data_IF_937760537130
#
_entry.id   IF_937760537130
#
_cell.length_a   1.000
_cell.length_b   1.000
_cell.length_c   1.000
_cell.angle_alpha   90.00
_cell.angle_beta   90.00
_cell.angle_gamma   90.00
#
_symmetry.space_group_name_H-M   'P 1'
#
loop_
_entity.id
_entity.type
_entity.pdbx_description
1 polymer ?
#
# COMPACT_ATOMS: atom_id res chain seq x y z
N UNK A 1 23.14 -31.87 36.64
CA UNK A 1 21.35 -31.24 36.34
C UNK A 1 21.40 -29.68 36.40
N UNK A 2 21.40 -29.02 37.76
CA UNK A 2 21.15 -27.80 38.16
C UNK A 2 21.64 -26.42 36.67
N UNK A 3 23.00 -26.93 36.19
CA UNK A 3 23.66 -25.77 35.04
C UNK A 3 23.32 -25.90 33.63
N UNK A 4 22.65 -27.13 33.66
CA UNK A 4 22.30 -27.60 32.20
C UNK A 4 20.65 -26.73 31.93
N UNK A 5 19.98 -26.39 33.00
CA UNK A 5 18.69 -25.63 33.06
C UNK A 5 18.81 -24.18 32.51
N UNK A 6 20.22 -23.61 33.07
CA UNK A 6 19.95 -22.24 32.94
C UNK A 6 20.37 -22.11 31.80
N UNK A 7 20.77 -22.60 31.08
CA UNK A 7 21.58 -22.59 29.74
C UNK A 7 20.22 -22.63 28.54
N UNK A 8 18.91 -23.27 28.28
CA UNK A 8 17.63 -22.76 27.89
C UNK A 8 17.09 -21.91 28.10
N UNK A 9 17.55 -21.23 29.03
CA UNK A 9 16.92 -19.61 29.57
C UNK A 9 17.40 -18.59 28.89
N UNK A 10 18.28 -18.88 27.66
CA UNK A 10 19.37 -17.76 27.24
C UNK A 10 18.70 -17.61 25.86
N UNK A 11 17.48 -18.49 25.38
CA UNK A 11 17.68 -18.67 23.59
C UNK A 11 16.13 -18.01 23.38
N UNK A 12 15.59 -17.12 24.25
CA UNK A 12 14.31 -16.47 24.15
C UNK A 12 14.93 -14.91 23.50
N UNK A 13 15.54 -14.15 22.79
CA UNK A 13 15.56 -13.59 22.01
C UNK A 13 14.61 -12.89 21.23
N UNK A 14 13.34 -12.61 21.28
CA UNK A 14 12.18 -12.04 20.42
C UNK A 14 12.78 -11.66 19.46
N UNK A 15 12.65 -11.57 17.89
CA UNK A 15 12.90 -11.14 16.87
C UNK A 15 11.46 -10.49 17.08
N UNK A 16 12.09 -9.03 17.51
CA UNK A 16 10.94 -8.13 17.04
C UNK A 16 10.75 -7.46 15.65
N UNK A 17 10.07 -8.27 14.77
CA UNK A 17 9.80 -7.40 13.22
C UNK A 17 8.93 -7.16 13.43
N UNK A 18 9.48 -6.12 13.15
CA UNK A 18 7.99 -4.65 13.25
C UNK A 18 8.42 -3.74 12.14
N UNK A 19 8.46 -3.96 10.84
CA UNK A 19 8.31 -3.42 9.54
C UNK A 19 7.67 -2.31 8.86
N UNK A 20 6.64 -1.82 9.81
CA UNK A 20 5.76 -0.92 9.39
C UNK A 20 6.35 0.30 10.57
N UNK A 21 6.23 1.77 9.70
CA UNK A 21 6.16 2.91 10.71
C UNK A 21 4.78 3.66 9.86
N UNK A 22 3.83 3.19 10.71
CA UNK A 22 2.30 3.55 10.11
C UNK A 22 1.87 4.50 11.07
N UNK A 23 1.39 5.92 10.49
CA UNK A 23 0.73 6.59 11.16
C UNK A 23 -0.77 6.85 11.16
N UNK A 24 -1.95 6.66 12.16
CA UNK A 24 -2.92 6.58 12.55
C UNK A 24 -3.48 7.74 12.55
N UNK A 25 -4.67 8.57 11.42
CA UNK A 25 -5.43 9.32 12.29
C UNK A 25 -7.27 9.06 11.80
N UNK A 26 -7.66 9.59 12.60
CA UNK A 26 -9.61 9.72 12.88
C UNK A 26 -9.95 10.54 12.52
N UNK A 27 -10.74 10.93 11.49
CA UNK A 27 -11.75 11.82 11.56
C UNK A 27 -13.16 11.39 11.66
N UNK A 28 -13.73 12.33 12.00
CA UNK A 28 -14.86 11.94 13.07
C UNK A 28 -16.09 12.76 12.79
N UNK A 29 -15.47 14.01 11.96
CA UNK A 29 -16.34 15.37 11.97
C UNK A 29 -17.66 14.99 11.55
N UNK A 30 -18.05 13.94 10.43
CA UNK A 30 -19.38 13.46 9.64
C UNK A 30 -20.66 13.14 10.81
N UNK A 31 -19.88 12.56 11.96
CA UNK A 31 -20.70 12.03 13.12
C UNK A 31 -21.44 13.44 14.09
N UNK A 32 -21.02 14.40 13.65
CA UNK A 32 -21.79 15.58 15.14
C UNK A 32 -20.87 15.41 16.11
N UNK A 33 -19.90 14.06 16.40
CA UNK A 33 -19.39 14.24 17.94
C UNK A 33 -18.13 13.65 17.40
N UNK A 34 -17.36 14.43 16.96
CA UNK A 34 -15.82 14.09 16.70
C UNK A 34 -14.61 14.56 17.82
N UNK A 35 -15.32 14.90 19.16
CA UNK A 35 -14.40 14.45 20.40
C UNK A 35 -14.86 13.79 20.87
N UNK A 36 -15.19 12.49 20.75
CA UNK A 36 -15.86 10.95 21.86
C UNK A 36 -13.96 10.69 21.81
N UNK A 37 -14.21 10.12 23.13
CA UNK A 37 -12.65 9.65 24.14
C UNK A 37 -12.89 8.25 23.03
N UNK A 38 -13.60 7.11 22.44
CA UNK A 38 -13.62 6.05 21.28
C UNK A 38 -12.56 6.73 20.54
N UNK A 39 -13.16 7.41 19.87
CA UNK A 39 -11.49 8.05 18.42
C UNK A 39 -10.18 7.87 18.90
N UNK A 40 -9.99 8.73 20.17
CA UNK A 40 -8.26 8.73 20.34
C UNK A 40 -8.12 7.06 20.82
N UNK A 41 -8.73 6.44 21.75
CA UNK A 41 -8.56 5.52 21.96
C UNK A 41 -8.14 4.15 20.81
N UNK A 42 -9.50 4.65 19.75
CA UNK A 42 -9.00 3.76 18.64
C UNK A 42 -7.86 3.85 17.51
N UNK A 43 -7.60 5.13 17.56
CA UNK A 43 -6.75 5.93 17.00
C UNK A 43 -5.21 4.94 17.56
N UNK A 44 -5.00 5.43 18.95
CA UNK A 44 -3.71 4.40 19.85
C UNK A 44 -3.80 3.00 19.31
N UNK A 45 -4.96 2.32 19.79
CA UNK A 45 -4.66 0.49 19.23
C UNK A 45 -4.50 0.37 18.09
N UNK A 46 -4.94 1.34 17.02
CA UNK A 46 -4.49 0.98 15.56
C UNK A 46 -3.59 1.17 15.49
N UNK A 47 -2.70 2.26 15.89
CA UNK A 47 -1.11 2.49 15.52
C UNK A 47 -0.03 1.58 15.92
N UNK A 48 -0.94 1.29 17.34
CA UNK A 48 -0.36 0.09 18.15
C UNK A 48 -0.47 -1.06 17.17
N UNK A 49 -1.24 -1.53 16.61
CA UNK A 49 -1.77 -2.64 16.22
C UNK A 49 -0.67 -2.74 14.89
N UNK A 50 -0.56 -1.96 14.31
CA UNK A 50 -0.06 -1.80 12.89
C UNK A 50 1.35 -1.88 13.11
N UNK A 51 2.05 -0.95 13.85
CA UNK A 51 3.71 -1.20 14.47
C UNK A 51 4.48 -1.69 15.38
N UNK A 52 3.47 -2.86 16.12
CA UNK A 52 4.13 -3.77 17.44
C UNK A 52 3.19 -4.94 16.52
N UNK A 53 2.49 -5.25 15.82
CA UNK A 53 2.50 -6.75 15.42
C UNK A 53 3.59 -7.08 14.12
N UNK A 54 3.95 -7.90 14.52
CA UNK A 54 5.19 -8.70 13.34
C UNK A 54 4.47 -9.43 12.43
N UNK A 55 4.24 -8.52 11.55
CA UNK A 55 4.07 -9.40 10.01
C UNK A 55 4.66 -10.13 9.24
N UNK A 56 6.09 -10.21 9.40
CA UNK A 56 7.15 -11.19 8.71
C UNK A 56 7.90 -11.92 9.55
N UNK A 57 8.84 -12.24 8.95
CA UNK A 57 10.43 -12.86 10.15
C UNK A 57 11.15 -12.10 10.15
N UNK A 58 11.16 -11.24 9.28
CA UNK A 58 12.24 -10.26 8.81
C UNK A 58 12.67 -8.65 10.19
N UNK A 59 13.48 -8.65 10.57
CA UNK A 59 13.79 -8.13 11.45
C UNK A 59 14.72 -6.65 10.71
N UNK A 60 14.19 -5.69 10.52
CA UNK A 60 14.58 -4.58 10.13
C UNK A 60 14.96 -3.41 10.78
N UNK A 61 15.74 -2.63 10.67
CA UNK A 61 16.04 -1.26 11.33
C UNK A 61 15.25 -0.71 11.39
N UNK A 62 15.06 0.70 12.27
CA UNK A 62 14.19 1.37 12.13
C UNK A 62 13.87 2.53 11.17
N UNK A 63 15.03 2.76 10.80
CA UNK A 63 15.11 3.50 9.13
C UNK A 63 14.82 2.39 8.01
N UNK A 64 14.34 0.71 8.21
CA UNK A 64 14.03 0.70 6.78
C UNK A 64 12.93 0.22 7.33
N UNK A 65 12.31 0.71 8.14
CA UNK A 65 10.88 0.64 8.19
C UNK A 65 9.91 1.29 7.01
N UNK A 66 8.86 0.43 6.37
CA UNK A 66 7.96 1.12 5.37
C UNK A 66 7.30 2.15 5.57
N UNK A 67 7.59 3.51 5.87
CA UNK A 67 6.66 4.73 6.05
C UNK A 67 5.00 4.38 5.44
N UNK A 68 4.09 4.47 6.37
CA UNK A 68 2.65 4.10 5.77
C UNK A 68 1.75 5.67 6.81
N UNK A 69 0.63 5.62 6.04
CA UNK A 69 -0.63 6.03 6.75
C UNK A 69 -1.63 5.81 6.44
N UNK A 70 -2.20 5.52 7.44
CA UNK A 70 -3.83 5.01 7.10
C UNK A 70 -4.54 6.71 8.22
N UNK A 71 -5.33 7.49 7.07
CA UNK A 71 -6.42 8.29 7.20
C UNK A 71 -7.65 7.55 7.56
N UNK A 72 -8.73 7.65 8.60
CA UNK A 72 -9.84 6.90 8.97
C UNK A 72 -10.61 7.58 8.55
N UNK A 73 -11.74 8.21 8.04
CA UNK A 73 -12.77 8.50 8.06
C UNK A 73 -14.40 8.07 8.85
N UNK A 74 -14.84 8.49 9.76
CA UNK A 74 -16.13 7.72 10.25
C UNK A 74 -16.88 9.00 10.12
N UNK A 75 -18.04 7.83 9.20
CA UNK A 75 -19.32 8.98 9.12
C UNK A 75 -20.66 8.82 9.76
N UNK A 76 -20.22 7.96 10.54
CA UNK A 76 -21.28 7.18 11.21
C UNK A 76 -21.46 6.35 12.57
N UNK A 77 -21.77 6.25 14.19
CA UNK A 77 -21.27 5.42 14.87
C UNK A 77 -23.11 5.34 15.29
N UNK A 78 -22.70 3.47 15.78
CA UNK A 78 -23.81 3.41 16.10
C UNK A 78 -23.77 2.18 16.91
N UNK A 79 -23.52 2.65 18.59
CA UNK A 79 -23.02 1.82 19.85
C UNK A 79 -21.99 1.40 19.52
N UNK A 80 -20.63 0.20 19.00
CA UNK A 80 -20.41 -0.33 18.79
C UNK A 80 -19.81 -0.23 17.41
N UNK A 81 -20.72 0.01 15.88
CA UNK A 81 -20.84 -0.25 14.99
C UNK A 81 -20.24 1.46 14.26
N UNK A 82 -18.94 1.21 13.37
CA UNK A 82 -18.81 2.29 12.53
C UNK A 82 -19.13 2.31 11.13
N UNK A 83 -19.90 3.08 10.53
CA UNK A 83 -19.46 2.98 9.42
C UNK A 83 -18.37 4.05 9.04
N UNK A 84 -17.05 3.98 7.76
CA UNK A 84 -16.42 4.10 7.85
C UNK A 84 -15.63 4.07 6.50
N UNK A 85 -14.61 4.95 5.86
CA UNK A 85 -13.48 4.68 4.78
C UNK A 85 -12.52 5.09 5.38
N UNK A 86 -11.50 4.39 4.65
CA UNK A 86 -9.77 4.69 4.91
C UNK A 86 -9.16 4.54 3.77
N UNK A 87 -8.40 5.79 3.72
CA UNK A 87 -7.59 6.03 2.96
C UNK A 87 -6.23 5.53 3.72
N UNK A 88 -5.47 5.02 2.66
CA UNK A 88 -3.94 3.88 2.76
C UNK A 88 -2.84 4.35 1.59
N UNK A 89 -1.98 5.03 2.46
CA UNK A 89 -1.23 5.32 1.83
C UNK A 89 0.20 4.91 1.94
N UNK A 90 1.34 4.71 1.19
CA UNK A 90 2.61 4.34 1.63
C UNK A 90 3.53 4.62 0.75
N UNK A 91 5.00 4.53 1.20
CA UNK A 91 6.00 5.54 0.58
C UNK A 91 7.65 4.63 0.93
N UNK A 92 8.27 4.71 0.28
CA UNK A 92 9.83 4.41 0.06
C UNK A 92 11.07 5.45 -0.20
N UNK A 93 11.84 5.18 0.83
CA UNK A 93 13.17 6.30 0.34
C UNK A 93 13.53 5.89 -1.15
N UNK A 94 14.50 6.96 -1.60
CA UNK A 94 14.55 6.54 -3.37
C UNK A 94 16.44 6.71 -2.85
N UNK A 95 16.75 5.61 -3.92
CA UNK A 95 18.18 5.50 -2.98
C UNK A 95 19.34 6.82 -3.18
N UNK A 96 20.34 7.06 -1.71
CA UNK A 96 20.97 8.09 -2.13
C UNK A 96 20.43 9.32 -2.22
N UNK A 97 18.78 9.65 -1.56
CA UNK A 97 18.32 10.82 -1.93
C UNK A 97 17.54 10.82 -0.25
N UNK A 98 17.47 12.03 -0.16
CA UNK A 98 16.52 12.82 1.11
C UNK A 98 14.86 12.49 0.30
N UNK A 99 14.37 12.52 -0.83
CA UNK A 99 12.93 12.43 -1.73
C UNK A 99 12.24 10.34 -1.08
N UNK A 100 11.35 10.71 -1.17
CA UNK A 100 10.21 9.57 -0.36
C UNK A 100 9.34 9.32 -1.69
N UNK A 101 9.34 8.31 -2.28
CA UNK A 101 8.31 8.51 -3.62
C UNK A 101 7.32 7.06 -3.34
N UNK A 102 6.03 7.85 -3.51
CA UNK A 102 4.60 7.10 -2.74
C UNK A 102 4.58 5.64 -3.67
N UNK A 103 4.11 4.88 -3.36
CA UNK A 103 3.88 3.65 -3.46
C UNK A 103 2.36 2.93 -3.66
N UNK A 104 2.17 3.44 -2.52
CA UNK A 104 0.20 3.44 -2.09
C UNK A 104 -0.46 4.55 -2.07
N UNK A 105 -1.78 4.67 -2.60
CA UNK A 105 -2.72 5.65 -2.88
C UNK A 105 -4.18 5.30 -3.12
N UNK A 106 -4.50 4.65 -1.73
CA UNK A 106 -6.27 3.56 -1.97
C UNK A 106 -6.81 4.15 -1.07
N UNK A 107 -8.18 4.66 -1.61
CA UNK A 107 -9.01 5.18 -1.06
C UNK A 107 -10.54 3.48 -0.84
N UNK A 108 -10.37 3.03 0.64
CA UNK A 108 -11.38 2.01 0.41
C UNK A 108 -12.72 2.55 1.19
N UNK A 109 -13.63 2.63 0.57
CA UNK A 109 -15.12 2.98 0.60
C UNK A 109 -15.80 1.75 1.53
N UNK A 110 -15.09 0.64 1.73
CA UNK A 110 -15.98 -0.41 2.32
C UNK A 110 -15.56 -1.13 3.46
N UNK A 111 -15.73 -0.17 4.29
CA UNK A 111 -14.69 -0.16 5.73
C UNK A 111 -15.87 0.24 7.18
N UNK A 112 -16.68 -1.11 6.81
CA UNK A 112 -17.45 -0.72 7.70
C UNK A 112 -16.82 -1.78 9.21
N UNK A 113 -16.64 -1.63 10.25
CA UNK A 113 -16.46 -2.28 11.61
C UNK A 113 -17.44 -2.25 12.48
N UNK A 114 -16.72 -3.11 13.57
CA UNK A 114 -17.22 -2.90 15.27
C UNK A 114 -15.79 -3.05 16.02
N UNK A 115 -16.09 -2.13 16.90
CA UNK A 115 -15.01 -1.55 18.06
C UNK A 115 -15.52 -1.62 19.26
N UNK A 116 -14.57 -2.37 20.18
CA UNK A 116 -15.24 -2.26 21.77
C UNK A 116 -13.79 -1.73 22.10
N UNK A 117 -14.06 -0.40 23.18
CA UNK A 117 -12.70 -0.12 23.70
C UNK A 117 -12.07 -1.39 24.46
N UNK A 118 -10.35 -1.31 24.32
CA UNK A 118 -9.95 -2.11 25.18
C UNK A 118 -9.45 -3.55 25.08
N UNK A 119 -10.58 -3.73 24.09
CA UNK A 119 -10.56 -5.49 23.34
C UNK A 119 -9.31 -5.17 22.63
N UNK A 120 -8.57 -6.64 23.09
CA UNK A 120 -7.23 -6.67 22.12
C UNK A 120 -7.43 -6.94 20.82
N UNK A 121 -6.72 -6.00 19.97
CA UNK A 121 -6.64 -6.51 18.70
C UNK A 121 -4.99 -7.08 18.30
N UNK A 122 -5.82 -8.61 18.52
CA UNK A 122 -4.97 -9.36 17.62
C UNK A 122 -5.25 -10.35 16.09
N UNK A 123 -4.22 -10.10 15.83
CA UNK A 123 -4.12 -10.90 13.96
C UNK A 123 -3.94 -12.67 13.93
N UNK A 124 -4.61 -13.26 13.20
CA UNK A 124 -5.02 -14.61 12.97
C UNK A 124 -4.65 -14.90 11.92
N UNK A 125 -4.14 -15.55 10.84
CA UNK A 125 -4.46 -15.51 9.93
C UNK A 125 -5.45 -16.94 9.48
N UNK A 126 -5.31 -17.44 10.70
CA UNK A 126 -6.32 -18.88 10.02
C UNK A 126 -8.04 -18.29 10.36
N UNK A 127 -7.90 -17.23 10.93
CA UNK A 127 -9.68 -16.91 11.64
C UNK A 127 -10.01 -15.77 11.57
N UNK A 128 -11.09 -15.47 10.78
CA UNK A 128 -11.71 -13.97 11.62
C UNK A 128 -12.48 -13.78 12.43
N UNK A 129 -11.75 -12.98 13.29
CA UNK A 129 -11.60 -12.21 14.41
C UNK A 129 -12.87 -10.84 14.30
N UNK A 130 -12.60 -10.16 13.19
CA UNK A 130 -13.21 -8.70 12.96
C UNK A 130 -12.47 -8.16 11.91
N UNK A 131 -14.10 -7.60 11.00
CA UNK A 131 -13.23 -6.61 9.76
C UNK A 131 -12.19 -5.77 9.91
N UNK A 132 -12.33 -4.65 11.10
CA UNK A 132 -11.53 -4.11 11.54
C UNK A 132 -9.74 -4.57 11.59
N UNK A 133 -9.47 -5.69 12.23
CA UNK A 133 -8.56 -6.31 12.20
C UNK A 133 -7.97 -6.87 10.49
N UNK A 134 -8.81 -7.37 10.00
CA UNK A 134 -8.62 -8.02 8.73
C UNK A 134 -8.25 -7.34 7.80
N UNK A 135 -8.84 -5.96 7.73
CA UNK A 135 -8.99 -4.67 7.02
C UNK A 135 -7.44 -4.11 6.73
N UNK A 136 -7.00 -3.84 8.20
CA UNK A 136 -5.61 -3.24 8.52
C UNK A 136 -4.59 -4.09 8.24
N UNK A 137 -4.64 -5.99 8.58
CA UNK A 137 -3.79 -6.92 8.28
C UNK A 137 -3.32 -6.88 6.55
N UNK A 138 -4.79 -6.92 6.34
CA UNK A 138 -4.50 -6.93 4.60
C UNK A 138 -4.02 -5.98 3.81
N UNK A 139 -3.77 -4.38 4.48
CA UNK A 139 -3.43 -3.17 4.13
C UNK A 139 -1.69 -3.46 4.23
N UNK A 140 -1.91 -3.71 5.81
CA UNK A 140 -0.33 -4.57 6.11
C UNK A 140 0.37 -5.27 4.97
N UNK A 141 0.37 -6.42 4.51
CA UNK A 141 1.06 -7.00 3.80
C UNK A 141 0.79 -6.84 2.76
N UNK A 142 0.08 -6.09 2.03
CA UNK A 142 -0.33 -5.50 0.48
C UNK A 142 0.70 -4.47 0.35
N UNK A 143 1.08 -3.43 1.35
CA UNK A 143 1.93 -2.78 1.97
C UNK A 143 3.27 -3.14 1.84
N UNK A 144 3.85 -3.81 2.52
CA UNK A 144 4.55 -4.64 2.04
C UNK A 144 5.12 -5.83 0.96
N UNK A 145 4.15 -5.91 0.58
CA UNK A 145 3.99 -6.88 -0.85
C UNK A 145 4.58 -5.54 -2.04
N UNK A 146 4.30 -4.41 -2.19
CA UNK A 146 4.16 -3.71 -2.94
C UNK A 146 5.48 -2.75 -2.77
N UNK A 147 6.19 -2.52 -1.28
CA UNK A 147 6.85 -2.33 -1.48
C UNK A 147 8.37 -3.31 -1.82
N UNK A 148 8.40 -4.42 -1.50
CA UNK A 148 9.32 -5.76 -2.03
C UNK A 148 8.97 -5.93 -3.08
N UNK A 149 8.11 -5.62 -4.38
CA UNK A 149 7.87 -5.61 -5.59
C UNK A 149 8.96 -4.40 -5.93
N UNK A 150 8.90 -3.45 -5.49
CA UNK A 150 9.74 -2.03 -5.96
C UNK A 150 11.17 -2.18 -5.97
N UNK A 151 11.48 -2.91 -5.75
CA UNK A 151 13.31 -3.62 -4.80
C UNK A 151 13.95 -4.36 -5.60
N UNK A 152 12.90 -5.22 -5.79
CA UNK A 152 12.86 -6.67 -6.15
C UNK A 152 11.97 -7.34 -7.82
N UNK A 153 12.07 -7.73 -8.53
CA UNK A 153 11.01 -8.57 -9.13
C UNK A 153 10.60 -10.04 -8.82
N UNK A 154 9.11 -10.00 -8.10
CA UNK A 154 8.90 -11.56 -7.55
C UNK A 154 8.63 -11.30 -6.06
N UNK A 155 9.48 -10.49 -5.52
CA UNK A 155 9.83 -10.30 -3.94
C UNK A 155 8.21 -9.59 -3.64
N UNK A 156 7.74 -9.35 -3.79
CA UNK A 156 5.92 -9.13 -3.55
C UNK A 156 5.01 -10.61 -3.05
N UNK A 157 5.12 -11.35 -3.90
CA UNK A 157 4.43 -12.61 -4.24
C UNK A 157 4.34 -13.47 -3.23
N UNK A 158 5.11 -13.16 -2.13
CA UNK A 158 4.86 -14.22 -0.80
C UNK A 158 3.64 -13.27 0.55
N UNK A 159 3.81 -11.97 0.27
CA UNK A 159 2.99 -11.31 1.03
C UNK A 159 1.46 -11.11 0.11
N UNK A 160 1.19 -10.83 -0.91
CA UNK A 160 0.28 -10.63 -1.34
C UNK A 160 -0.65 -12.25 -1.26
N UNK A 161 0.02 -13.51 -1.06
CA UNK A 161 -0.41 -14.56 -1.00
C UNK A 161 -1.23 -14.67 0.59
N UNK A 162 -0.35 -14.30 1.61
CA UNK A 162 -0.79 -13.94 2.78
C UNK A 162 -2.07 -12.87 2.67
N UNK A 163 -2.42 -11.91 1.90
CA UNK A 163 -3.25 -11.21 1.99
C UNK A 163 -4.44 -11.87 1.35
N UNK A 164 -4.60 -12.86 0.46
CA UNK A 164 -5.36 -14.08 -0.10
C UNK A 164 -5.88 -14.55 0.84
N UNK A 165 -5.05 -14.83 1.72
CA UNK A 165 -5.39 -15.83 2.99
C UNK A 165 -6.52 -15.00 3.57
N UNK A 166 -6.38 -13.57 3.99
CA UNK A 166 -7.52 -12.88 4.70
C UNK A 166 -8.22 -12.75 3.75
N UNK A 167 -8.12 -12.48 2.45
CA UNK A 167 -9.83 -12.54 1.96
C UNK A 167 -10.24 -13.60 1.46
N UNK A 168 -9.76 -14.57 1.89
CA UNK A 168 -10.11 -15.91 1.76
C UNK A 168 -11.11 -16.09 3.07
N UNK A 169 -10.77 -15.52 4.21
CA UNK A 169 -11.12 -16.16 5.62
C UNK A 169 -12.28 -14.83 6.11
N UNK A 170 -11.93 -13.76 5.21
CA UNK A 170 -12.80 -12.96 6.19
C UNK A 170 -14.27 -13.25 5.24
N UNK A 171 -14.38 -13.10 3.81
CA UNK A 171 -15.28 -13.60 2.77
C UNK A 171 -16.46 -14.23 3.64
N UNK A 172 -15.85 -15.21 4.16
CA UNK A 172 -17.19 -16.43 4.67
C UNK A 172 -17.80 -14.75 5.83
N UNK A 173 -17.46 -14.22 6.24
CA UNK A 173 -18.71 -13.33 7.48
C UNK A 173 -18.75 -12.21 7.18
N UNK A 174 -17.97 -11.62 5.92
CA UNK A 174 -18.48 -10.39 5.39
C UNK A 174 -18.09 -10.31 3.90
N UNK A 175 -19.13 -10.02 3.41
CA UNK A 175 -19.22 -9.77 1.54
C UNK A 175 -18.43 -8.60 1.48
N UNK A 176 -18.82 -7.66 1.96
CA UNK A 176 -18.20 -6.05 1.21
C UNK A 176 -17.04 -6.22 0.78
N UNK A 177 -16.56 -5.61 0.55
CA UNK A 177 -14.89 -5.30 0.33
C UNK A 177 -13.47 -6.86 -0.13
N UNK A 178 -14.74 -8.13 -0.24
CA UNK A 178 -13.92 -9.23 0.20
C UNK A 178 -14.20 -9.97 -0.84
N UNK A 179 -15.69 -10.17 -1.49
CA UNK A 179 -15.90 -10.44 -2.34
C UNK A 179 -16.26 -10.06 -4.14
N UNK A 180 -16.02 -10.95 -4.92
CA UNK A 180 -15.91 -10.56 -6.19
C UNK A 180 -17.24 -9.63 -6.47
N UNK A 181 -18.60 -9.49 -6.36
CA UNK A 181 -19.39 -8.78 -5.80
C UNK A 181 -19.43 -7.48 -4.89
N UNK A 182 -18.42 -7.31 -4.69
CA UNK A 182 -18.07 -5.95 -3.83
C UNK A 182 -17.50 -5.24 -5.09
N UNK A 183 -17.92 -4.92 -5.88
CA UNK A 183 -17.24 -4.13 -7.53
C UNK A 183 -15.88 -4.05 -7.38
N UNK A 184 -15.77 -3.13 -9.55
CA UNK A 184 -14.13 -3.16 -9.50
C UNK A 184 -13.08 -2.53 -8.92
N UNK A 185 -13.57 -1.69 -7.22
CA UNK A 185 -12.76 -1.11 -6.56
C UNK A 185 -12.36 -1.67 -5.10
N UNK A 186 -12.16 -2.72 -5.03
CA UNK A 186 -12.42 -3.63 -3.51
C UNK A 186 -11.14 -4.23 -3.10
N UNK A 187 -10.81 -4.16 -2.00
CA UNK A 187 -9.57 -5.29 -1.56
C UNK A 187 -9.61 -6.78 -2.06
N UNK A 188 -10.44 -7.56 -2.55
CA UNK A 188 -10.89 -8.54 -3.19
C UNK A 188 -10.11 -8.44 -4.82
N UNK A 189 -10.54 -7.57 -5.51
CA UNK A 189 -10.15 -7.17 -6.72
C UNK A 189 -8.55 -6.57 -6.81
N UNK A 190 -8.30 -5.84 -5.78
CA UNK A 190 -6.78 -5.58 -5.35
C UNK A 190 -5.62 -6.68 -5.91
N UNK A 191 -6.40 -7.70 -4.63
CA UNK A 191 -5.29 -8.93 -4.45
C UNK A 191 -5.36 -9.87 -5.70
N UNK A 192 -6.49 -9.80 -6.16
CA UNK A 192 -6.86 -10.89 -7.26
C UNK A 192 -5.80 -10.53 -8.44
N UNK A 193 -5.61 -9.06 -8.59
CA UNK A 193 -5.06 -8.65 -9.52
C UNK A 193 -3.43 -8.52 -9.32
N UNK A 194 -3.19 -8.35 -7.99
CA UNK A 194 -1.68 -8.38 -7.93
C UNK A 194 -1.36 -9.80 -7.67
N UNK A 195 -2.33 -10.63 -7.49
CA UNK A 195 -1.43 -12.52 -7.74
C UNK A 195 -1.72 -12.87 -9.13
N UNK A 196 -2.28 -11.99 -10.07
CA UNK A 196 -2.72 -12.54 -11.44
C UNK A 196 -1.46 -12.35 -12.78
N UNK A 197 -0.98 -13.81 -13.49
CA UNK A 197 0.13 -13.74 -14.09
C UNK A 197 -0.02 -12.38 -15.25
N UNK A 198 -1.40 -12.67 -15.34
CA UNK A 198 -1.94 -11.44 -16.04
C UNK A 198 -1.08 -10.00 -15.90
N UNK A 199 -0.58 -9.16 -14.96
CA UNK A 199 -0.26 -8.49 -14.61
C UNK A 199 1.08 -8.74 -14.31
N UNK A 200 2.47 -9.31 -14.86
CA UNK A 200 3.59 -9.38 -14.94
C UNK A 200 4.18 -8.07 -15.25
N UNK A 201 3.46 -7.93 -16.48
CA UNK A 201 3.91 -6.29 -17.28
C UNK A 201 3.92 -4.72 -15.86
N UNK A 202 2.85 -4.93 -14.93
CA UNK A 202 2.78 -4.23 -14.11
C UNK A 202 4.05 -3.88 -13.44
N UNK A 203 4.51 -5.05 -12.67
CA UNK A 203 5.50 -5.58 -11.69
C UNK A 203 6.96 -5.59 -12.22
N UNK A 204 7.26 -5.50 -14.14
CA UNK A 204 8.08 -4.73 -14.38
C UNK A 204 8.54 -3.39 -14.42
N UNK A 205 6.65 -2.65 -15.14
CA UNK A 205 6.69 -1.20 -14.86
C UNK A 205 7.37 -0.83 -13.54
N UNK A 206 6.75 -1.11 -12.52
CA UNK A 206 7.15 -0.78 -11.10
C UNK A 206 8.61 -1.09 -10.96
N UNK A 207 9.12 -2.24 -11.06
CA UNK A 207 10.44 -2.21 -10.66
C UNK A 207 11.48 -1.17 -11.52
N UNK A 208 11.57 -1.27 -12.59
CA UNK A 208 11.73 -0.70 -13.74
C UNK A 208 12.42 1.28 -13.32
N UNK A 209 10.81 1.62 -12.89
CA UNK A 209 10.50 2.80 -12.54
C UNK A 209 11.62 2.85 -11.12
N UNK A 210 11.29 2.48 -10.35
CA UNK A 210 11.82 2.43 -9.26
C UNK A 210 13.05 2.80 -9.11
N UNK A 211 14.05 1.36 -9.44
CA UNK A 211 14.99 0.96 -9.71
C UNK A 211 15.92 1.68 -10.51
N UNK A 212 15.57 1.76 -11.86
CA UNK A 212 16.64 1.96 -12.99
C UNK A 212 16.58 3.38 -12.90
N UNK A 213 14.98 3.95 -12.96
CA UNK A 213 14.15 5.51 -12.81
C UNK A 213 14.85 6.09 -11.63
N UNK A 214 14.13 6.51 -10.77
CA UNK A 214 14.12 7.09 -9.47
C UNK A 214 15.37 6.70 -8.60
N UNK A 215 15.98 5.42 -8.19
CA UNK A 215 16.99 5.28 -7.50
C UNK A 215 17.64 5.77 -8.42
N UNK A 216 18.14 5.59 -9.83
CA UNK A 216 19.19 6.23 -10.78
C UNK A 216 19.35 7.48 -10.72
N UNK A 217 18.63 8.59 -10.07
CA UNK A 217 18.74 9.84 -10.33
C UNK A 217 19.65 10.33 -9.67
N UNK A 218 20.45 9.64 -8.55
CA UNK A 218 21.48 10.78 -8.14
C UNK A 218 22.85 10.64 -8.73
N UNK A 219 22.66 9.23 -9.80
CA UNK A 219 24.12 9.07 -11.04
C UNK A 219 23.93 9.93 -12.18
N UNK A 220 22.49 10.15 -12.79
CA UNK A 220 22.24 10.88 -13.87
C UNK A 220 20.88 11.21 -14.43
N UNK A 221 20.13 12.53 -14.15
CA UNK A 221 18.72 12.87 -14.41
C UNK A 221 18.65 12.34 -15.19
N UNK A 222 19.36 12.56 -16.65
CA UNK A 222 18.49 12.35 -17.65
C UNK A 222 18.50 10.80 -18.23
N UNK A 223 19.32 10.06 -17.84
CA UNK A 223 19.35 8.87 -17.97
C UNK A 223 18.35 8.24 -17.14
N UNK A 224 18.39 8.62 -16.04
CA UNK A 224 17.03 8.27 -15.22
C UNK A 224 15.61 8.41 -15.50
N UNK A 225 15.37 10.06 -16.29
CA UNK A 225 13.93 9.93 -17.04
C UNK A 225 14.23 9.74 -18.01
N UNK A 226 14.60 9.27 -19.06
CA UNK A 226 14.56 8.41 -19.89
C UNK A 226 14.33 6.76 -19.86
N UNK A 227 14.94 6.04 -18.51
CA UNK A 227 14.49 4.67 -17.96
C UNK A 227 12.72 5.32 -17.30
N UNK A 228 12.37 6.29 -16.66
CA UNK A 228 11.47 6.54 -16.57
C UNK A 228 10.31 6.56 -17.13
N UNK A 229 10.95 7.04 -18.70
CA UNK A 229 9.66 6.94 -19.61
C UNK A 229 9.81 5.75 -20.10
N UNK A 230 10.67 5.21 -20.59
CA UNK A 230 10.70 3.80 -21.28
C UNK A 230 9.80 2.56 -20.52
N UNK A 231 9.92 2.92 -18.60
CA UNK A 231 8.89 2.29 -17.86
C UNK A 231 7.75 2.59 -17.86
N UNK A 232 7.11 3.83 -17.91
CA UNK A 232 5.80 4.23 -18.46
C UNK A 232 5.72 4.27 -19.37
N UNK A 233 6.13 3.48 -20.37
CA UNK A 233 5.31 2.94 -22.10
C UNK A 233 4.99 1.60 -22.10
N UNK A 234 6.28 1.06 -20.71
CA UNK A 234 5.03 -0.32 -20.90
C UNK A 234 3.56 -0.76 -19.93
N UNK A 235 3.33 0.28 -19.32
CA UNK A 235 1.52 0.19 -19.40
C UNK A 235 0.69 0.77 -20.48
N UNK A 236 1.51 1.24 -21.68
CA UNK A 236 0.79 1.18 -22.95
C UNK A 236 0.32 -0.71 -23.09
N UNK A 237 1.40 -1.42 -23.29
CA UNK A 237 1.55 -2.95 -23.42
C UNK A 237 0.15 -3.17 -22.77
N UNK A 238 0.16 -3.08 -20.96
CA UNK A 238 -0.75 -3.64 -20.62
C UNK A 238 -2.09 -3.27 -20.54
N UNK A 239 -2.19 -2.10 -21.06
CA UNK A 239 -3.77 -1.62 -21.28
C UNK A 239 -4.13 -1.96 -22.61
N UNK A 240 -3.28 -2.48 -23.85
CA UNK A 240 -3.82 -2.60 -24.63
C UNK A 240 -4.37 -4.33 -24.27
N UNK A 241 -3.84 -4.76 -23.65
CA UNK A 241 -4.35 -6.39 -23.64
C UNK A 241 -5.35 -6.21 -22.51
N UNK A 242 -5.47 -5.11 -21.67
CA UNK A 242 -6.35 -4.90 -20.55
C UNK A 242 -6.83 -3.06 -20.15
N UNK A 243 -7.31 -2.73 -21.10
CA UNK A 243 -7.98 -1.77 -21.04
C UNK A 243 -8.77 -1.22 -19.16
N UNK A 244 -8.51 -0.51 -18.61
CA UNK A 244 -8.81 0.21 -17.74
C UNK A 244 -8.79 -0.61 -16.45
N UNK A 245 -7.26 -1.25 -16.40
CA UNK A 245 -7.41 -2.44 -15.51
C UNK A 245 -7.29 -2.03 -13.45
N UNK A 246 -7.83 -2.08 -12.66
CA UNK A 246 -7.43 -1.07 -11.66
C UNK A 246 -5.99 -1.10 -11.03
N UNK A 247 -5.17 -2.22 -10.93
CA UNK A 247 -3.62 -2.20 -11.08
C UNK A 247 -2.99 -0.96 -11.33
N UNK A 248 -3.27 -0.46 -12.55
CA UNK A 248 -2.77 0.60 -13.33
C UNK A 248 -3.53 1.89 -12.73
N UNK A 249 -4.65 2.06 -12.38
CA UNK A 249 -5.38 2.75 -11.81
C UNK A 249 -4.82 3.54 -10.29
N UNK A 250 -4.70 2.49 -9.80
CA UNK A 250 -4.14 2.31 -8.37
C UNK A 250 -2.42 2.94 -8.66
N UNK A 251 -1.61 2.42 -9.40
CA UNK A 251 -0.42 3.25 -9.44
C UNK A 251 -0.37 4.88 -10.19
N UNK A 252 -1.17 4.46 -10.97
CA UNK A 252 -1.32 6.65 -11.37
C UNK A 252 -2.08 7.42 -10.40
N UNK A 253 -3.18 6.82 -9.40
CA UNK A 253 -3.65 7.59 -8.16
C UNK A 253 -2.20 7.62 -7.24
N UNK A 254 -1.31 7.09 -6.98
CA UNK A 254 0.28 7.19 -6.40
C UNK A 254 0.88 8.26 -7.08
N UNK A 255 1.14 7.68 -8.68
CA UNK A 255 2.00 8.76 -9.43
C UNK A 255 2.47 10.05 -9.99
N UNK A 256 0.64 10.58 -10.31
CA UNK A 256 0.64 10.83 -11.75
C UNK A 256 1.62 12.07 -11.21
N UNK A 257 1.61 12.62 -9.71
CA UNK A 257 1.95 13.88 -9.14
C UNK A 257 3.59 13.79 -9.45
N UNK A 258 3.71 13.04 -9.46
CA UNK A 258 5.54 12.78 -9.17
C UNK A 258 6.07 12.73 -10.65
N UNK A 259 5.40 12.05 -11.59
CA UNK A 259 5.91 11.78 -13.11
C UNK A 259 5.76 13.68 -13.67
N UNK A 260 4.44 14.13 -13.43
CA UNK A 260 4.46 15.60 -14.02
C UNK A 260 5.57 16.17 -12.90
N UNK A 261 5.79 16.28 -11.93
CA UNK A 261 7.45 17.17 -11.30
C UNK A 261 8.68 16.99 -12.01
N UNK A 262 8.71 15.41 -12.31
CA UNK A 262 9.84 14.75 -12.64
C UNK A 262 10.20 15.25 -14.19
N UNK A 263 9.01 15.32 -15.17
CA UNK A 263 8.93 16.13 -16.85
C UNK A 263 9.05 17.61 -16.67
N UNK A 264 8.27 17.91 -15.57
CA UNK A 264 7.92 19.49 -15.93
C UNK A 264 9.43 20.31 -15.71
N UNK A 265 10.68 19.72 -14.71
CA UNK A 265 11.79 19.95 -14.26
C UNK A 265 12.88 19.31 -15.05
N UNK A 266 14.37 20.07 -14.29
CA UNK A 266 15.35 18.88 -15.08
C UNK A 266 15.81 19.46 -16.39
N UNK A 267 16.68 18.23 -16.63
CA UNK A 267 17.13 17.62 -18.08
C UNK A 267 16.34 17.42 -19.34
N UNK A 268 16.57 18.18 -20.40
CA UNK A 268 15.12 17.77 -21.15
C UNK A 268 15.49 16.42 -21.89
N UNK A 269 14.50 15.49 -21.97
CA UNK A 269 14.90 14.28 -22.57
C UNK A 269 13.54 14.33 -23.78
N UNK A 270 13.36 13.76 -24.69
CA UNK A 270 12.44 13.46 -26.06
C UNK A 270 11.33 12.82 -25.17
N UNK A 271 10.46 13.19 -24.79
CA UNK A 271 9.07 12.88 -23.99
C UNK A 271 7.62 13.47 -25.29
N UNK A 272 7.84 13.47 -26.67
CA UNK A 272 6.86 13.20 -27.30
C UNK A 272 5.91 12.63 -27.37
N UNK A 273 6.42 10.92 -27.15
CA UNK A 273 5.43 9.59 -27.12
C UNK A 273 4.90 9.53 -25.94
N UNK A 274 5.82 10.01 -24.55
CA UNK A 274 4.95 9.87 -23.33
C UNK A 274 3.71 10.70 -23.02
N UNK A 275 3.86 12.13 -23.42
CA UNK A 275 2.30 12.30 -22.99
C UNK A 275 1.15 12.01 -23.81
N UNK A 276 1.69 11.38 -24.87
CA UNK A 276 0.27 10.55 -25.62
C UNK A 276 0.17 9.11 -24.70
N UNK A 277 1.37 8.53 -24.66
CA UNK A 277 0.81 7.52 -23.81
C UNK A 277 0.65 7.39 -22.17
N UNK A 278 0.59 8.46 -21.75
CA UNK A 278 -0.04 9.09 -19.64
C UNK A 278 -1.73 9.25 -20.31
N UNK A 279 -1.57 9.80 -21.40
CA UNK A 279 -3.09 10.02 -22.24
C UNK A 279 -4.15 9.01 -22.20
N UNK A 280 -3.32 8.22 -22.94
CA UNK A 280 -3.85 6.96 -23.49
C UNK A 280 -3.66 5.97 -22.16
N UNK A 281 -2.76 5.92 -21.14
CA UNK A 281 -3.44 4.74 -20.23
C UNK A 281 -3.85 5.25 -18.81
N UNK A 282 -3.88 6.76 -18.57
CA UNK A 282 -4.84 7.37 -17.77
C UNK A 282 -5.13 8.37 -18.10
N UNK A 283 -5.92 8.70 -19.02
CA UNK A 283 -7.03 9.74 -19.01
C UNK A 283 -7.28 10.96 -17.96
N UNK A 284 -7.87 10.19 -17.18
CA UNK A 284 -8.37 10.73 -15.70
C UNK A 284 -7.45 11.47 -14.76
N UNK A 285 -6.28 11.81 -15.16
CA UNK A 285 -4.80 12.16 -14.63
C UNK A 285 -4.35 13.14 -15.97
N UNK A 286 -5.08 13.75 -16.79
CA UNK A 286 -4.81 14.98 -17.87
C UNK A 286 -4.29 16.02 -17.65
N UNK A 287 -4.85 16.29 -16.21
CA UNK A 287 -4.41 17.88 -15.42
C UNK A 287 -3.02 17.58 -14.67
N UNK A 288 -2.72 16.37 -14.54
CA UNK A 288 -0.92 16.11 -14.55
C UNK A 288 0.00 16.40 -15.82
N UNK A 289 -0.77 15.37 -16.70
CA UNK A 289 0.29 15.42 -17.97
C UNK A 289 0.25 17.03 -18.69
N UNK A 290 -1.08 18.09 -18.76
CA UNK A 290 -0.57 19.33 -19.12
C UNK A 290 0.66 19.91 -18.65
N UNK A 291 0.99 19.94 -17.29
CA UNK A 291 1.62 20.42 -16.69
C UNK A 291 3.30 20.22 -17.42
N UNK A 292 3.28 18.97 -17.97
CA UNK A 292 4.43 18.37 -18.66
C UNK A 292 4.32 19.59 -20.42
N UNK A 293 5.82 20.09 -20.36
CA UNK A 293 5.93 20.96 -21.13
C UNK A 293 6.66 20.23 -22.48
N UNK A 294 6.23 19.97 -23.32
CA UNK A 294 7.54 20.10 -24.88
C UNK A 294 8.61 20.41 -25.06
#
# INVERSE_FOLDING_TARGET
>A
MRKLLFILSMLTWSLQAQELNCTVSINAEQTGQSNLQVFRTLQSEITEFMNRTSWTDLNVKQQERIDCSLAIIVSNINSDFFTASIQVQSSRPVYNSTYNTPILNFNDRQFNFQYTEFQPLNYNANTFDSNLISVLAFYAYTIIGLDAASYELGAGEPYFEEAKQIVNTAQQQVSDGWSAQSGTQSRYRLNQDLLSPNFREFFDAMYAYHRNGLDYMAQSDREAKQSIAISLSLFEQLYRNRPNNFLTRVFFDSKAEEIASIFSGGPQVNISSLVSTLNKVAPTKSTYWQQIKL
#
